data_IF_898982461909
#
_entry.id   IF_898982461909
#
_cell.length_a   1.000
_cell.length_b   1.000
_cell.length_c   1.000
_cell.angle_alpha   90.00
_cell.angle_beta   90.00
_cell.angle_gamma   90.00
#
_symmetry.space_group_name_H-M   'P 1'
#
loop_
_entity.id
_entity.type
_entity.pdbx_description
1 polymer ?
#
# COMPACT_ATOMS: atom_id res chain seq x y z
N UNK A 1 4.78 -11.02 19.24
CA UNK A 1 5.12 -10.91 20.81
C UNK A 1 6.03 -12.19 21.04
N UNK A 2 6.72 -12.09 22.49
CA UNK A 2 7.23 -12.93 22.63
C UNK A 2 6.57 -14.50 23.23
N UNK A 3 6.27 -15.32 23.15
CA UNK A 3 5.84 -16.53 24.17
C UNK A 3 6.84 -17.44 24.44
N UNK A 4 6.64 -17.68 25.69
CA UNK A 4 7.69 -19.09 26.03
C UNK A 4 6.73 -20.19 25.85
N UNK A 5 6.51 -21.23 25.30
CA UNK A 5 6.06 -22.55 24.91
C UNK A 5 6.95 -23.57 24.99
N UNK A 6 6.93 -24.71 26.66
CA UNK A 6 7.76 -25.56 26.46
C UNK A 6 9.21 -24.85 26.35
N UNK A 7 9.85 -24.18 27.08
CA UNK A 7 10.89 -23.36 27.46
C UNK A 7 11.53 -22.84 26.64
N UNK A 8 11.19 -23.08 24.91
CA UNK A 8 11.60 -22.20 23.59
C UNK A 8 10.85 -20.75 23.82
N UNK A 9 11.72 -19.65 23.90
CA UNK A 9 11.21 -18.33 23.42
C UNK A 9 10.96 -18.67 21.95
N UNK A 10 9.72 -17.65 21.46
CA UNK A 10 9.33 -17.82 20.18
C UNK A 10 8.87 -16.09 20.16
N UNK A 11 9.01 -15.62 18.71
CA UNK A 11 8.37 -14.53 18.39
C UNK A 11 7.10 -14.96 17.88
N UNK A 12 5.99 -14.73 18.18
CA UNK A 12 4.45 -15.43 17.12
C UNK A 12 3.96 -13.58 16.62
N UNK A 13 3.14 -13.54 15.40
CA UNK A 13 2.84 -12.25 15.08
C UNK A 13 1.89 -11.89 16.13
N UNK A 14 1.20 -10.66 16.43
CA UNK A 14 0.17 -10.31 17.12
C UNK A 14 -0.90 -10.09 16.85
N UNK A 15 -2.30 -10.39 16.74
CA UNK A 15 -3.32 -10.48 16.51
C UNK A 15 -4.01 -8.99 15.93
N UNK A 16 -3.07 -7.86 17.06
CA UNK A 16 -3.64 -6.43 16.48
C UNK A 16 -1.83 -5.48 17.33
N UNK A 17 -2.43 -4.56 18.15
CA UNK A 17 -1.25 -3.85 18.50
C UNK A 17 -0.03 -5.22 19.51
N UNK A 18 0.72 -4.93 19.53
CA UNK A 18 1.68 -5.98 20.18
C UNK A 18 1.81 -5.37 21.68
N UNK A 19 1.52 -6.74 22.58
CA UNK A 19 1.70 -6.14 23.95
C UNK A 19 2.17 -5.51 24.53
N UNK A 20 2.47 -3.99 24.78
CA UNK A 20 3.41 -3.17 25.36
C UNK A 20 2.68 -3.25 26.78
N UNK A 21 4.18 -3.19 27.51
CA UNK A 21 3.81 -2.94 29.03
C UNK A 21 3.85 -1.68 29.33
N UNK A 22 3.49 -0.80 29.98
CA UNK A 22 3.32 0.64 30.56
C UNK A 22 3.53 0.66 32.03
N UNK A 23 4.25 1.90 32.27
CA UNK A 23 3.97 2.17 33.91
C UNK A 23 2.97 2.78 34.24
N UNK A 24 2.37 2.35 34.98
CA UNK A 24 1.44 3.24 35.94
C UNK A 24 1.90 4.41 36.61
N UNK A 25 0.78 4.87 37.45
CA UNK A 25 1.12 6.09 38.16
C UNK A 25 1.54 5.46 39.53
N UNK A 26 2.83 6.11 39.99
CA UNK A 26 3.21 5.66 41.13
C UNK A 26 3.99 4.78 40.94
N UNK A 27 4.78 3.86 39.85
CA UNK A 27 4.90 2.88 39.56
C UNK A 27 6.53 3.46 38.50
N UNK A 28 7.31 2.89 38.69
CA UNK A 28 8.63 2.98 37.74
C UNK A 28 9.10 4.25 37.39
N UNK A 29 8.84 4.85 35.79
CA UNK A 29 9.08 6.11 35.50
C UNK A 29 7.83 6.85 35.98
N UNK A 30 7.22 6.69 36.60
CA UNK A 30 6.12 7.64 36.96
C UNK A 30 5.52 7.64 38.52
N UNK A 31 6.68 6.75 38.97
CA UNK A 31 6.56 7.00 40.29
C UNK A 31 6.36 8.32 41.26
N UNK A 32 6.71 9.44 40.58
CA UNK A 32 6.53 10.78 41.43
C UNK A 32 5.33 11.56 41.22
N UNK A 33 4.84 10.72 39.94
CA UNK A 33 3.44 11.46 39.59
C UNK A 33 2.22 10.73 40.04
N UNK A 34 1.23 11.86 40.34
CA UNK A 34 0.02 12.10 41.13
C UNK A 34 -1.25 11.56 40.09
N UNK A 35 -1.20 12.09 39.24
CA UNK A 35 -2.30 11.52 37.98
C UNK A 35 -1.92 11.64 37.01
N UNK A 36 -2.56 10.98 35.98
CA UNK A 36 -2.57 11.34 34.65
C UNK A 36 -2.64 12.57 34.28
N UNK A 37 -2.16 13.39 33.48
CA UNK A 37 -2.23 14.74 33.27
C UNK A 37 -1.40 15.04 31.80
N UNK A 38 -1.35 16.46 31.04
CA UNK A 38 -1.23 16.85 30.23
C UNK A 38 0.29 16.58 30.12
N UNK A 39 1.35 16.48 30.78
CA UNK A 39 2.49 15.64 30.46
C UNK A 39 3.23 14.55 30.62
N UNK A 40 2.31 13.64 30.92
CA UNK A 40 2.29 12.29 31.24
C UNK A 40 1.65 11.17 30.16
N UNK A 41 0.40 11.72 29.45
CA UNK A 41 -0.32 11.21 29.05
C UNK A 41 0.14 10.44 27.50
N UNK A 42 1.19 10.80 26.96
CA UNK A 42 1.69 10.52 25.41
C UNK A 42 2.32 9.29 26.39
N UNK A 43 2.98 8.77 27.62
CA UNK A 43 3.75 7.73 27.74
C UNK A 43 2.87 6.47 27.79
N UNK A 44 1.08 6.78 27.43
CA UNK A 44 0.41 5.67 27.35
C UNK A 44 -0.07 5.02 25.89
N UNK A 45 0.47 5.75 25.05
CA UNK A 45 -0.01 5.81 23.59
C UNK A 45 0.21 4.38 23.34
N UNK A 46 -0.27 3.41 22.86
CA UNK A 46 -0.30 2.18 22.33
C UNK A 46 -0.25 0.77 23.32
N UNK A 47 -0.61 1.14 24.93
CA UNK A 47 -0.29 0.59 25.90
C UNK A 47 -1.20 -0.41 25.97
N UNK A 48 -1.20 -1.55 25.84
CA UNK A 48 -2.34 -2.97 26.08
C UNK A 48 -2.18 -2.97 27.27
N UNK A 49 -1.00 -3.02 28.63
CA UNK A 49 -1.23 -3.59 29.83
C UNK A 49 -0.22 -2.27 30.73
N UNK A 50 -0.86 -2.27 31.46
CA UNK A 50 -0.64 -0.84 32.76
C UNK A 50 -0.38 -1.38 34.13
N UNK A 51 1.45 -1.45 34.22
CA UNK A 51 1.79 -2.02 35.61
C UNK A 51 1.57 -0.79 36.57
N UNK A 52 0.81 -1.26 37.16
CA UNK A 52 0.26 -0.06 38.26
C UNK A 52 -1.15 0.86 38.55
N UNK A 53 -0.92 1.63 38.46
CA UNK A 53 -2.22 2.46 38.97
C UNK A 53 -2.92 3.23 38.00
N UNK A 54 -4.10 3.62 37.98
CA UNK A 54 -4.37 4.52 37.01
C UNK A 54 -5.22 5.50 37.73
N UNK A 55 -4.73 7.00 38.07
CA UNK A 55 -5.28 7.49 38.67
C UNK A 55 -6.11 9.09 37.83
N UNK A 56 -6.74 9.93 38.06
CA UNK A 56 -7.68 10.71 37.51
C UNK A 56 -7.99 12.00 38.43
N UNK A 57 -7.38 13.01 38.37
CA UNK A 57 -7.63 13.99 39.75
C UNK A 57 -8.20 14.98 38.73
N UNK A 58 -9.23 16.07 39.67
CA UNK A 58 -9.01 17.25 38.97
C UNK A 58 -7.76 18.41 38.38
N UNK A 59 -6.85 18.01 39.14
CA UNK A 59 -5.38 18.99 38.65
C UNK A 59 -5.02 18.46 37.71
N UNK A 60 -5.05 16.76 36.95
CA UNK A 60 -4.56 16.40 36.14
C UNK A 60 -5.32 16.62 34.84
N UNK A 61 -6.95 17.11 35.29
CA UNK A 61 -7.46 17.59 33.82
C UNK A 61 -7.44 18.98 33.26
N UNK A 62 -7.87 19.47 34.87
CA UNK A 62 -7.74 21.08 34.59
C UNK A 62 -6.58 21.72 34.32
N UNK A 63 -5.51 20.92 34.60
CA UNK A 63 -4.16 21.59 34.59
C UNK A 63 -3.84 22.05 35.52
N UNK A 64 -2.48 22.03 36.67
CA UNK A 64 -1.88 22.38 37.80
C UNK A 64 -0.79 23.75 37.79
N UNK A 65 -1.67 24.61 38.12
CA UNK A 65 -0.93 26.00 37.72
C UNK A 65 0.58 25.82 38.57
N UNK A 66 0.08 25.64 39.68
CA UNK A 66 1.60 25.00 40.57
C UNK A 66 2.65 24.67 40.02
N UNK A 67 2.33 23.77 39.22
CA UNK A 67 3.46 22.76 38.58
C UNK A 67 3.59 23.39 36.85
N UNK A 68 3.24 24.42 36.55
CA UNK A 68 2.66 24.56 35.13
C UNK A 68 2.31 23.51 34.02
N UNK A 69 1.39 22.55 34.54
CA UNK A 69 0.44 21.81 33.79
C UNK A 69 -0.69 22.50 33.07
N UNK A 70 -0.35 22.14 31.67
CA UNK A 70 -1.66 23.26 31.32
C UNK A 70 -2.89 22.13 31.55
N UNK A 71 -4.28 22.17 31.31
CA UNK A 71 -5.38 21.21 31.16
C UNK A 71 -5.23 20.25 30.06
N UNK A 72 -5.36 19.28 30.52
CA UNK A 72 -5.68 17.68 29.86
C UNK A 72 -6.52 17.67 28.43
N UNK A 73 -5.86 17.86 26.98
CA UNK A 73 -6.89 17.57 26.08
C UNK A 73 -8.18 16.30 26.06
N UNK A 74 -9.28 16.50 26.63
CA UNK A 74 -10.04 15.59 26.47
C UNK A 74 -9.82 14.31 24.82
N UNK A 75 -9.56 14.93 24.06
CA UNK A 75 -9.38 13.58 22.77
C UNK A 75 -8.19 12.60 23.23
N UNK A 76 -6.84 13.55 24.18
CA UNK A 76 -5.78 12.38 24.53
C UNK A 76 -6.40 11.28 25.51
N UNK A 77 -7.38 11.37 25.80
CA UNK A 77 -7.76 9.90 26.76
C UNK A 77 -8.15 8.84 25.55
N UNK A 78 -8.39 9.01 24.62
CA UNK A 78 -8.19 7.87 23.76
C UNK A 78 -7.74 6.83 23.38
N UNK A 79 -5.81 7.75 24.10
CA UNK A 79 -4.94 6.60 24.21
C UNK A 79 -5.16 5.05 25.35
N UNK A 80 -6.13 5.55 26.28
CA UNK A 80 -6.48 4.39 27.42
C UNK A 80 -7.44 3.15 26.15
N UNK A 81 -7.66 3.36 25.64
CA UNK A 81 -9.07 2.59 24.80
C UNK A 81 -8.17 1.40 23.62
N UNK A 82 -6.69 1.46 23.86
CA UNK A 82 -6.16 0.14 23.53
C UNK A 82 -5.68 -0.76 24.85
N UNK A 83 -5.90 -0.40 26.36
CA UNK A 83 -5.28 -0.84 27.18
C UNK A 83 -6.75 -1.84 27.89
N UNK A 84 -5.76 -3.09 27.53
CA UNK A 84 -6.28 -4.65 28.08
C UNK A 84 -6.36 -5.08 29.65
N UNK A 85 -5.28 -4.54 30.33
CA UNK A 85 -5.36 -5.27 31.43
C UNK A 85 -4.69 -4.01 32.59
N UNK A 86 -5.05 -3.87 33.69
CA UNK A 86 -4.16 -3.20 34.83
C UNK A 86 -3.99 -4.00 36.20
N UNK A 87 -3.21 -3.97 36.33
CA UNK A 87 -2.18 -5.07 37.21
C UNK A 87 -2.92 -4.66 38.72
N UNK A 88 -2.95 -3.06 39.22
CA UNK A 88 -2.91 -2.30 40.34
C UNK A 88 -1.75 -2.47 41.17
N UNK A 89 -1.83 -1.61 42.36
CA UNK A 89 -0.72 -1.86 43.52
C UNK A 89 -1.93 -2.96 44.26
N UNK A 90 -0.82 -4.14 44.82
CA UNK A 90 -1.20 -4.85 45.83
C UNK A 90 -1.24 -4.45 47.27
N UNK A 91 -1.58 -3.61 47.81
CA UNK A 91 -1.32 -3.00 49.50
C UNK A 91 -0.02 -2.80 49.70
N UNK A 92 0.93 -2.84 49.08
CA UNK A 92 2.14 -3.12 49.66
C UNK A 92 3.56 -2.01 49.47
N UNK A 93 3.42 -0.95 49.18
CA UNK A 93 4.55 0.21 49.72
C UNK A 93 3.75 1.47 49.70
N UNK A 94 4.84 2.43 51.15
CA UNK A 94 4.19 3.94 51.45
C UNK A 94 3.98 5.10 50.69
N UNK A 95 3.67 6.43 51.08
CA UNK A 95 2.50 7.28 50.78
C UNK A 95 2.70 8.51 50.05
N UNK A 96 1.95 9.36 49.32
CA UNK A 96 1.45 10.75 49.74
C UNK A 96 -0.22 10.49 50.07
N UNK A 97 -0.61 9.71 49.39
CA UNK A 97 -2.21 9.70 49.09
C UNK A 97 -3.00 9.69 50.39
N UNK A 98 -2.48 9.58 51.77
CA UNK A 98 -2.74 8.71 53.14
C UNK A 98 -3.43 10.43 53.50
N UNK A 99 -3.56 11.64 53.50
CA UNK A 99 -4.55 12.63 53.69
C UNK A 99 -6.07 12.81 53.00
N UNK A 100 -6.20 12.32 51.77
CA UNK A 100 -7.35 12.22 51.33
C UNK A 100 -8.24 10.92 51.17
N UNK A 101 -7.92 10.18 51.55
CA UNK A 101 -8.85 8.92 51.67
C UNK A 101 -8.73 8.33 52.66
N UNK A 102 -8.75 9.27 54.19
CA UNK A 102 -8.52 8.36 55.47
C UNK A 102 -9.76 7.53 55.46
N UNK A 103 -9.50 6.86 56.17
CA UNK A 103 -10.51 5.71 57.26
C UNK A 103 -11.34 4.81 56.33
N UNK A 104 -10.88 4.21 54.96
CA UNK A 104 -12.23 3.37 54.60
C UNK A 104 -11.20 2.09 53.75
N UNK A 105 -9.71 2.48 53.79
CA UNK A 105 -9.07 1.67 52.40
C UNK A 105 -8.06 1.43 52.98
N UNK A 106 -7.96 0.52 53.96
CA UNK A 106 -7.18 -0.66 53.94
C UNK A 106 -6.59 -1.93 53.21
N UNK A 107 -6.69 -1.14 51.63
CA UNK A 107 -6.65 -2.17 50.65
C UNK A 107 -5.98 -1.39 49.35
N UNK A 108 -5.20 -1.75 48.35
CA UNK A 108 -4.25 -1.61 47.26
C UNK A 108 -5.26 -0.38 46.37
N UNK A 109 -4.76 0.09 45.46
CA UNK A 109 -5.86 1.09 44.61
C UNK A 109 -5.26 0.54 42.98
N UNK A 110 -6.35 -0.10 42.26
CA UNK A 110 -5.75 0.03 40.26
C UNK A 110 -6.51 1.20 39.42
N UNK A 111 -7.98 1.69 39.92
CA UNK A 111 -8.82 2.65 39.27
C UNK A 111 -8.97 3.58 40.37
N UNK A 112 -8.57 4.76 40.31
CA UNK A 112 -9.31 6.04 41.02
C UNK A 112 -9.45 6.92 39.80
N UNK A 113 -10.94 7.48 39.84
CA UNK A 113 -11.65 8.87 38.81
C UNK A 113 -12.29 9.38 39.90
N UNK A 114 -11.67 10.60 40.11
CA UNK A 114 -12.46 11.27 41.08
C UNK A 114 -12.52 12.75 40.56
N UNK A 115 -13.83 13.44 40.79
CA UNK A 115 -14.07 15.00 40.58
C UNK A 115 -14.13 15.00 38.94
N UNK A 116 -14.32 14.22 38.60
CA UNK A 116 -14.12 14.83 36.82
C UNK A 116 -15.47 15.34 36.29
N UNK A 117 -16.08 16.23 35.85
CA UNK A 117 -17.04 17.16 35.66
C UNK A 117 -17.06 17.33 34.34
N UNK A 118 -16.59 16.46 33.45
CA UNK A 118 -16.39 16.77 32.29
C UNK A 118 -17.01 15.23 31.05
N UNK A 119 -16.73 14.71 31.79
CA UNK A 119 -16.74 12.90 31.50
C UNK A 119 -17.92 12.32 31.47
N UNK A 120 -18.74 12.44 30.21
CA UNK A 120 -19.99 11.47 30.43
C UNK A 120 -20.05 10.02 30.26
N UNK A 121 -18.88 9.11 29.50
CA UNK A 121 -18.37 8.22 29.40
C UNK A 121 -16.86 7.59 30.32
N UNK A 122 -16.55 6.45 30.18
CA UNK A 122 -15.09 5.69 30.47
C UNK A 122 -14.73 5.26 29.36
N UNK A 123 -15.55 4.84 28.41
CA UNK A 123 -14.46 4.07 26.86
C UNK A 123 -13.34 3.53 26.91
N UNK A 124 -13.36 2.51 28.15
CA UNK A 124 -12.50 1.62 27.99
C UNK A 124 -12.64 0.28 27.56
N UNK A 125 -12.90 0.40 26.32
CA UNK A 125 -13.46 -0.75 25.50
C UNK A 125 -12.79 -1.92 25.57
N UNK A 126 -11.44 -1.67 25.19
CA UNK A 126 -10.83 -3.08 25.81
C UNK A 126 -10.45 -4.07 26.86
N UNK A 127 -11.02 -2.98 27.96
CA UNK A 127 -10.33 -3.50 29.15
C UNK A 127 -11.45 -4.94 29.47
N UNK A 128 -10.22 -5.83 29.86
CA UNK A 128 -11.01 -7.30 30.02
C UNK A 128 -10.21 -7.71 31.78
N UNK A 129 -9.22 -7.14 31.97
CA UNK A 129 -8.56 -7.49 33.64
C UNK A 129 -8.64 -6.20 34.29
N UNK A 130 -8.75 -6.54 35.38
CA UNK A 130 -7.93 -5.90 36.93
C UNK A 130 -7.48 -6.81 37.43
N UNK A 131 -6.41 -6.82 37.63
CA UNK A 131 -5.47 -8.01 38.16
C UNK A 131 -5.36 -7.99 39.70
N UNK A 132 -5.21 -6.83 39.85
CA UNK A 132 -5.30 -6.40 42.03
C UNK A 132 -5.69 -5.11 42.12
N UNK A 133 -5.73 -4.76 43.17
CA UNK A 133 -6.23 -3.11 43.59
C UNK A 133 -8.00 -3.07 43.45
N UNK A 134 -8.17 -2.02 44.20
CA UNK A 134 -9.60 -1.66 43.64
C UNK A 134 -10.00 -0.78 43.23
N UNK A 135 -10.87 -0.54 42.77
CA UNK A 135 -11.51 0.51 42.11
C UNK A 135 -12.42 1.00 42.59
N UNK A 136 -12.41 2.97 42.33
CA UNK A 136 -13.26 4.08 42.82
C UNK A 136 -13.48 5.05 41.89
N UNK A 137 -14.68 5.58 41.97
CA UNK A 137 -15.48 6.60 41.22
C UNK A 137 -16.40 7.30 41.69
N UNK A 138 -15.69 8.28 41.93
CA UNK A 138 -16.55 9.44 43.02
C UNK A 138 -16.85 10.97 42.63
N UNK A 139 -17.72 11.91 42.85
CA UNK A 139 -18.04 12.66 42.82
C UNK A 139 -18.19 13.41 41.08
N UNK A 140 -18.50 12.39 39.78
CA UNK A 140 -18.40 13.06 38.67
C UNK A 140 -19.79 13.21 38.52
N UNK A 141 -20.07 14.32 38.23
CA UNK A 141 -21.43 14.89 38.38
C UNK A 141 -22.17 14.52 37.02
N UNK A 142 -21.06 14.37 35.65
CA UNK A 142 -21.96 13.90 34.41
C UNK A 142 -21.37 12.63 34.10
N UNK A 143 -20.76 11.68 34.87
CA UNK A 143 -20.81 10.56 34.45
C UNK A 143 -21.98 9.37 34.38
N UNK A 144 -22.09 8.44 33.38
CA UNK A 144 -23.20 7.48 33.34
C UNK A 144 -22.36 6.41 32.76
N UNK A 145 -22.64 5.43 32.42
CA UNK A 145 -22.75 3.69 32.13
C UNK A 145 -21.91 3.57 33.34
N UNK A 146 -21.59 3.97 34.32
CA UNK A 146 -20.74 3.06 34.86
C UNK A 146 -21.09 2.20 36.10
N UNK A 147 -22.79 2.34 36.05
CA UNK A 147 -23.60 1.12 37.38
C UNK A 147 -23.86 0.07 36.29
N UNK A 148 -23.95 0.11 34.72
CA UNK A 148 -24.15 -1.00 33.73
C UNK A 148 -22.65 -2.14 34.02
N UNK A 149 -21.64 -1.41 34.13
CA UNK A 149 -20.54 -2.17 33.83
C UNK A 149 -20.51 -3.25 35.32
N UNK A 150 -20.53 -4.69 34.87
CA UNK A 150 -20.56 -5.93 36.05
C UNK A 150 -19.10 -6.04 36.03
N UNK A 151 -18.11 -4.99 37.24
CA UNK A 151 -17.16 -4.87 37.68
C UNK A 151 -16.52 -5.94 38.16
N UNK A 152 -17.47 -7.03 38.69
CA UNK A 152 -17.02 -8.20 39.16
C UNK A 152 -16.58 -9.15 38.43
N UNK A 153 -16.88 -9.23 36.77
CA UNK A 153 -15.99 -10.17 36.04
C UNK A 153 -14.89 -9.45 35.42
N UNK A 154 -14.74 -8.53 35.79
CA UNK A 154 -12.92 -7.70 35.68
C UNK A 154 -12.17 -8.11 36.76
N UNK A 155 -12.82 -8.26 37.72
CA UNK A 155 -11.56 -8.82 38.96
C UNK A 155 -10.95 -10.14 38.78
N UNK A 156 -9.86 -10.59 39.08
CA UNK A 156 -9.20 -11.64 39.20
C UNK A 156 -9.44 -12.18 40.14
N UNK A 157 -9.34 -11.85 42.05
CA UNK A 157 -9.29 -12.04 42.51
C UNK A 157 -10.88 -11.67 43.49
N UNK A 158 -11.80 -12.25 44.36
CA UNK A 158 -12.88 -12.00 45.07
C UNK A 158 -12.99 -11.13 46.02
N UNK A 159 -11.79 -10.82 46.69
CA UNK A 159 -11.17 -10.00 47.77
C UNK A 159 -11.42 -8.22 47.32
N UNK A 160 -11.08 -8.27 46.03
CA UNK A 160 -11.41 -6.50 45.13
C UNK A 160 -12.55 -6.72 45.18
N UNK A 161 -12.87 -5.06 45.38
CA UNK A 161 -14.16 -3.78 45.62
C UNK A 161 -14.10 -3.17 44.31
N UNK A 162 -15.24 -2.82 44.47
CA UNK A 162 -15.62 -1.62 43.65
C UNK A 162 -16.33 -0.33 44.36
N UNK A 163 -15.79 0.68 44.74
CA UNK A 163 -16.57 1.93 45.60
C UNK A 163 -17.13 3.13 44.83
N UNK A 164 -18.24 3.11 44.53
CA UNK A 164 -18.75 4.64 43.28
C UNK A 164 -19.69 5.16 44.21
N UNK A 165 -19.81 6.26 44.52
CA UNK A 165 -20.53 7.48 44.43
C UNK A 165 -20.66 8.44 44.34
N UNK A 166 -21.66 9.54 44.52
CA UNK A 166 -21.95 10.78 44.57
C UNK A 166 -22.12 11.15 42.82
N UNK A 167 -21.85 9.89 41.84
CA UNK A 167 -21.94 10.63 40.37
C UNK A 167 -23.23 11.04 40.20
N UNK A 168 -23.39 10.48 38.32
CA UNK A 168 -24.68 10.98 38.28
C UNK A 168 -25.97 10.34 38.50
N UNK A 169 -26.97 10.60 38.83
CA UNK A 169 -27.97 9.16 38.81
C UNK A 169 -28.95 8.67 37.90
N UNK A 170 -28.24 7.04 37.59
CA UNK A 170 -28.87 6.78 36.91
C UNK A 170 -30.25 6.48 35.89
N UNK A 171 -30.68 7.42 36.96
CA UNK A 171 -32.47 7.76 36.20
C UNK A 171 -32.63 8.84 35.46
N UNK A 172 -31.70 10.13 35.34
CA UNK A 172 -31.19 11.12 35.07
C UNK A 172 -30.40 10.86 33.62
N UNK A 173 -29.15 9.78 33.88
CA UNK A 173 -29.31 9.30 32.66
C UNK A 173 -29.71 8.75 31.37
N UNK A 174 -30.89 7.85 32.00
CA UNK A 174 -31.60 7.29 31.15
C UNK A 174 -32.31 7.85 30.10
N UNK A 175 -33.13 9.37 31.24
CA UNK A 175 -34.10 10.62 30.75
C UNK A 175 -33.15 10.72 29.47
N UNK A 176 -32.02 10.90 29.60
CA UNK A 176 -30.97 11.85 28.54
C UNK A 176 -30.39 10.92 27.16
N UNK A 177 -31.08 9.36 27.14
CA UNK A 177 -31.03 8.38 26.45
C UNK A 177 -29.61 7.81 26.49
N UNK A 178 -28.73 7.54 27.51
CA UNK A 178 -27.35 7.78 27.87
C UNK A 178 -27.26 6.34 29.01
N UNK A 179 -27.93 5.04 27.72
CA UNK A 179 -27.91 3.90 27.94
C UNK A 179 -27.06 2.99 26.78
N UNK A 180 -27.17 1.75 27.47
CA UNK A 180 -26.25 1.13 26.37
C UNK A 180 -26.82 0.82 25.26
N UNK A 181 -26.01 0.59 24.20
CA UNK A 181 -26.51 -0.01 22.99
C UNK A 181 -27.67 -1.09 22.78
N UNK A 182 -28.61 -1.33 21.98
CA UNK A 182 -29.79 -2.38 22.25
C UNK A 182 -28.56 -4.38 21.63
N UNK A 183 -27.73 -3.77 20.76
CA UNK A 183 -26.83 -4.70 20.42
C UNK A 183 -25.62 -5.53 21.67
N UNK A 184 -25.47 -4.23 22.67
CA UNK A 184 -24.94 -4.82 24.31
C UNK A 184 -25.80 -5.88 24.67
N UNK A 185 -25.07 -6.86 25.30
CA UNK A 185 -25.37 -7.72 26.45
C UNK A 185 -25.59 -7.26 27.60
N UNK A 186 -26.44 -8.08 28.87
CA UNK A 186 -26.50 -7.21 30.08
C UNK A 186 -25.75 -7.23 30.76
N UNK A 187 -24.53 -7.43 30.89
CA UNK A 187 -23.20 -7.42 31.07
C UNK A 187 -22.74 -6.03 30.84
N UNK A 188 -23.73 -5.23 29.89
CA UNK A 188 -22.86 -3.53 30.72
C UNK A 188 -22.35 -2.73 29.53
N UNK A 189 -22.11 -1.69 29.42
CA UNK A 189 -21.44 -0.99 28.38
C UNK A 189 -20.48 -0.40 29.22
N UNK A 190 -19.55 0.38 28.29
CA UNK A 190 -18.45 1.19 28.68
C UNK A 190 -18.94 2.89 28.42
N UNK A 191 -19.95 3.11 27.74
CA UNK A 191 -20.03 4.64 27.21
C UNK A 191 -21.49 3.74 26.04
N UNK A 192 -21.62 5.17 25.04
CA UNK A 192 -22.92 4.70 23.53
C UNK A 192 -22.08 4.25 23.05
N UNK A 193 -23.05 3.44 22.27
CA UNK A 193 -22.37 3.06 20.93
C UNK A 193 -22.39 1.17 21.35
N UNK A 194 -22.45 0.63 19.51
CA UNK A 194 -22.35 -0.99 19.71
C UNK A 194 -20.65 -1.41 19.69
N UNK A 195 -19.67 -0.28 19.91
CA UNK A 195 -18.32 -0.84 20.35
C UNK A 195 -18.12 -0.55 21.57
N UNK A 196 -18.60 -0.27 22.43
CA UNK A 196 -18.60 -0.13 23.76
C UNK A 196 -18.79 -1.10 24.79
N UNK A 197 -19.65 -2.15 24.21
CA UNK A 197 -20.29 -3.39 25.00
C UNK A 197 -19.27 -3.99 25.75
N UNK A 198 -19.28 -4.42 27.12
CA UNK A 198 -18.79 -5.09 27.67
C UNK A 198 -18.42 -6.99 26.45
N UNK A 199 -20.05 -7.03 26.44
CA UNK A 199 -20.09 -8.33 25.60
C UNK A 199 -21.28 -8.20 24.65
N UNK A 200 -21.29 -8.36 23.60
CA UNK A 200 -21.98 -8.48 23.00
C UNK A 200 -23.32 -9.70 22.76
N UNK A 201 -24.42 -8.88 22.66
CA UNK A 201 -25.75 -9.62 22.53
C UNK A 201 -26.01 -10.84 21.41
N UNK A 202 -25.25 -10.71 20.51
CA UNK A 202 -26.10 -11.55 19.32
C UNK A 202 -24.10 -11.81 18.66
N UNK A 203 -24.05 -11.00 17.37
CA UNK A 203 -22.61 -11.19 17.20
C UNK A 203 -21.75 -10.15 17.30
N UNK A 204 -20.41 -10.28 17.16
CA UNK A 204 -19.09 -9.44 16.92
C UNK A 204 -18.40 -9.40 15.79
N UNK A 205 -18.59 -7.69 15.32
CA UNK A 205 -17.55 -8.13 13.57
C UNK A 205 -16.39 -6.74 14.22
N UNK A 206 -15.20 -7.94 14.68
CA UNK A 206 -14.19 -7.50 15.41
C UNK A 206 -14.61 -6.76 16.58
N UNK A 207 -14.08 -5.45 16.95
CA UNK A 207 -14.75 -4.83 18.32
C UNK A 207 -16.43 -4.30 18.28
N UNK A 208 -17.21 -4.36 17.39
CA UNK A 208 -18.31 -3.86 17.46
C UNK A 208 -19.33 -5.13 17.21
N UNK A 209 -20.72 -4.39 17.84
CA UNK A 209 -21.59 -5.59 17.76
C UNK A 209 -22.49 -5.40 17.38
N UNK A 210 -22.94 -6.94 16.29
CA UNK A 210 -23.51 -6.65 15.21
C UNK A 210 -24.77 -7.78 15.18
N UNK A 211 -25.74 -6.95 14.58
CA UNK A 211 -27.11 -8.47 14.44
C UNK A 211 -26.95 -9.61 14.25
N UNK A 212 -26.24 -9.29 13.55
CA UNK A 212 -26.32 -10.63 11.74
C UNK A 212 -24.91 -10.72 11.17
N UNK A 213 -23.83 -11.92 11.28
CA UNK A 213 -22.60 -11.69 10.46
C UNK A 213 -23.35 -11.94 8.82
N UNK A 214 -22.12 -11.63 7.54
CA UNK A 214 -22.84 -11.13 6.44
C UNK A 214 -22.89 -12.92 5.56
N UNK A 215 -23.55 -13.83 5.94
CA UNK A 215 -23.27 -14.84 5.23
C UNK A 215 -23.92 -15.06 4.16
N UNK A 216 -25.45 -14.83 3.97
CA UNK A 216 -25.76 -14.45 2.38
C UNK A 216 -25.59 -13.31 1.26
N UNK A 217 -25.84 -12.36 2.16
CA UNK A 217 -26.31 -11.02 1.27
C UNK A 217 -25.10 -10.34 2.60
N UNK A 218 -24.59 -9.75 1.80
CA UNK A 218 -24.02 -8.25 2.52
C UNK A 218 -25.34 -7.79 2.65
N UNK A 219 -25.18 -7.20 3.68
CA UNK A 219 -26.34 -5.99 4.13
C UNK A 219 -25.84 -4.51 3.61
N UNK A 220 -26.78 -4.70 2.02
CA UNK A 220 -26.65 -3.50 1.26
C UNK A 220 -27.17 -1.99 2.30
N UNK A 221 -26.31 -1.48 3.21
CA UNK A 221 -26.44 -0.67 4.25
C UNK A 221 -27.51 0.23 2.86
N UNK A 222 -28.55 0.40 3.29
CA UNK A 222 -29.48 1.85 2.96
C UNK A 222 -28.60 2.96 3.13
N UNK A 223 -27.84 3.52 2.42
CA UNK A 223 -27.63 5.31 2.90
C UNK A 223 -28.72 5.66 2.87
N UNK A 224 -28.98 6.58 3.89
CA UNK A 224 -30.14 7.42 3.74
C UNK A 224 -29.79 8.31 2.11
N UNK A 225 -30.81 9.12 1.66
CA UNK A 225 -30.32 9.49 0.32
C UNK A 225 -29.75 10.85 0.61
N UNK A 226 -29.43 10.86 -1.56
CA UNK A 226 -28.14 11.40 -1.30
C UNK A 226 -28.47 13.07 -1.45
N UNK A 227 -29.67 13.32 -1.30
CA UNK A 227 -29.79 14.61 -1.37
C UNK A 227 -30.03 15.68 0.55
N UNK A 228 -28.87 15.22 1.04
CA UNK A 228 -29.03 16.30 2.52
C UNK A 228 -27.51 16.84 2.63
N UNK A 229 -26.48 16.58 2.18
CA UNK A 229 -25.29 17.42 2.40
C UNK A 229 -24.59 17.72 0.87
N UNK A 230 -25.40 18.66 0.44
CA UNK A 230 -24.80 19.87 -0.53
C UNK A 230 -25.30 21.07 -0.12
N UNK A 231 -24.27 21.79 0.75
CA UNK A 231 -24.54 23.40 0.76
C UNK A 231 -23.61 23.81 -0.34
N UNK A 232 -23.86 24.40 -1.15
CA UNK A 232 -23.07 24.64 -2.23
C UNK A 232 -22.32 25.85 -1.45
N UNK A 233 -21.32 26.57 -0.97
CA UNK A 233 -20.61 27.43 -1.02
C UNK A 233 -20.21 28.45 -2.28
N UNK A 234 -21.22 29.12 -2.51
CA UNK A 234 -20.66 29.88 -3.84
C UNK A 234 -19.57 30.71 -3.92
N UNK A 235 -18.38 30.10 -4.44
CA UNK A 235 -17.30 30.70 -4.96
C UNK A 235 -17.68 31.22 -6.55
N UNK A 236 -17.64 32.46 -6.65
CA UNK A 236 -17.44 32.79 -8.35
C UNK A 236 -16.09 32.65 -8.79
N UNK A 237 -16.00 32.18 -9.66
CA UNK A 237 -14.51 32.04 -10.08
C UNK A 237 -14.57 32.81 -11.63
N UNK A 238 -13.86 34.03 -12.23
CA UNK A 238 -14.26 33.81 -13.65
C UNK A 238 -12.93 33.66 -14.23
N UNK A 239 -12.80 32.67 -15.20
CA UNK A 239 -11.99 32.81 -16.31
C UNK A 239 -10.60 31.67 -16.69
N UNK A 240 -10.84 30.81 -16.49
CA UNK A 240 -9.61 30.01 -17.18
C UNK A 240 -9.04 28.58 -16.87
N UNK A 241 -10.00 28.08 -17.41
CA UNK A 241 -9.65 26.09 -17.71
C UNK A 241 -9.31 25.38 -16.40
N UNK A 242 -10.54 24.83 -16.16
CA UNK A 242 -11.06 23.91 -15.20
C UNK A 242 -11.37 22.03 -16.17
N UNK A 243 -9.94 21.46 -15.90
CA UNK A 243 -10.53 20.34 -15.79
C UNK A 243 -10.62 19.94 -14.63
N UNK A 244 -11.45 20.20 -13.98
CA UNK A 244 -11.40 19.11 -12.67
C UNK A 244 -11.63 17.75 -12.88
N UNK A 245 -10.93 16.94 -13.12
CA UNK A 245 -11.19 15.47 -12.69
C UNK A 245 -11.36 15.25 -11.44
N UNK A 246 -12.77 15.50 -11.12
CA UNK A 246 -13.26 14.76 -9.87
C UNK A 246 -13.55 13.58 -10.23
N UNK A 247 -12.41 12.48 -9.84
CA UNK A 247 -12.52 11.24 -9.63
C UNK A 247 -13.09 11.07 -8.55
N UNK A 248 -14.30 11.54 -8.11
CA UNK A 248 -15.04 10.64 -6.99
C UNK A 248 -15.20 9.83 -6.49
N UNK A 249 -14.20 9.16 -6.08
CA UNK A 249 -14.25 7.78 -5.51
C UNK A 249 -15.69 7.39 -4.85
N UNK A 250 -16.47 7.01 -5.14
CA UNK A 250 -17.39 6.05 -3.92
C UNK A 250 -17.33 4.89 -4.08
N UNK A 251 -15.82 4.31 -3.36
CA UNK A 251 -15.65 2.94 -2.85
C UNK A 251 -16.55 2.73 -1.71
N UNK A 252 -17.78 2.19 -2.36
CA UNK A 252 -18.76 1.23 -1.59
C UNK A 252 -19.44 0.30 -1.86
N UNK A 253 -19.21 -1.39 -1.17
CA UNK A 253 -18.57 -1.49 -0.57
C UNK A 253 -18.44 -2.89 -1.21
N UNK A 254 -17.08 -4.11 -1.24
CA UNK A 254 -16.71 -4.95 -1.55
C UNK A 254 -17.32 -5.76 -0.14
N UNK A 255 -18.31 -6.33 -0.21
CA UNK A 255 -19.28 -6.66 0.88
C UNK A 255 -18.17 -7.58 1.27
N UNK A 256 -17.32 -7.83 1.96
CA UNK A 256 -16.75 -9.07 2.51
C UNK A 256 -17.65 -10.12 2.76
N UNK A 257 -17.60 -11.59 2.26
CA UNK A 257 -18.07 -12.43 3.51
C UNK A 257 -17.91 -13.10 4.14
N UNK A 258 -18.49 -13.20 5.54
CA UNK A 258 -18.11 -13.59 6.62
C UNK A 258 -18.89 -14.80 6.68
N UNK A 259 -18.13 -15.80 7.67
CA UNK A 259 -18.84 -17.34 8.42
C UNK A 259 -18.95 -16.44 10.08
N UNK A 260 -19.93 -17.73 10.86
CA UNK A 260 -20.12 -17.31 12.01
C UNK A 260 -19.56 -18.35 12.46
N UNK A 261 -18.35 -18.10 13.90
CA UNK A 261 -17.75 -19.11 14.65
C UNK A 261 -18.03 -18.76 15.92
N UNK A 262 -19.18 -19.40 16.42
CA UNK A 262 -20.07 -19.00 17.76
C UNK A 262 -20.57 -17.53 17.71
N UNK A 263 -20.58 -16.53 18.35
CA UNK A 263 -20.74 -15.31 18.41
C UNK A 263 -19.90 -14.18 17.56
N UNK A 264 -18.49 -14.72 17.30
CA UNK A 264 -18.07 -14.09 16.35
C UNK A 264 -17.74 -13.99 14.60
N UNK A 265 -17.87 -12.97 14.14
CA UNK A 265 -17.73 -12.79 12.69
C UNK A 265 -16.94 -12.68 12.06
N UNK A 266 -16.34 -13.80 11.21
CA UNK A 266 -14.95 -13.97 10.56
C UNK A 266 -15.34 -13.56 8.86
N UNK A 267 -14.18 -12.80 8.51
CA UNK A 267 -14.67 -13.00 7.37
C UNK A 267 -13.62 -13.99 6.62
N UNK A 268 -14.53 -14.23 5.40
CA UNK A 268 -14.07 -15.41 3.84
C UNK A 268 -12.66 -15.30 3.39
N UNK A 269 -11.92 -16.14 2.75
CA UNK A 269 -10.65 -15.82 1.90
C UNK A 269 -11.10 -15.04 0.82
N UNK A 270 -9.94 -14.22 0.90
CA UNK A 270 -10.60 -13.38 -0.71
C UNK A 270 -10.42 -14.05 -1.90
N UNK A 271 -9.83 -15.79 -1.64
CA UNK A 271 -10.13 -16.90 -2.37
C UNK A 271 -11.30 -17.09 -3.14
N UNK A 272 -12.20 -16.92 -1.59
CA UNK A 272 -13.25 -17.79 -1.57
C UNK A 272 -14.59 -17.16 -3.38
N UNK A 273 -15.25 -17.68 -3.49
CA UNK A 273 -16.06 -16.61 -5.06
C UNK A 273 -17.14 -16.66 -4.18
N UNK A 274 -17.65 -15.33 -4.68
CA UNK A 274 -18.66 -15.03 -3.65
C UNK A 274 -20.54 -15.57 -4.27
N UNK A 275 -21.02 -16.48 -3.36
CA UNK A 275 -21.93 -16.80 -3.86
C UNK A 275 -23.24 -15.96 -3.69
N UNK A 276 -23.92 -16.09 -4.54
CA UNK A 276 -24.92 -16.00 -4.45
C UNK A 276 -26.76 -16.21 -4.01
N UNK A 277 -27.54 -16.24 -3.41
CA UNK A 277 -29.03 -16.78 -2.96
C UNK A 277 -28.67 -16.80 -1.47
N UNK A 278 -29.40 -18.10 -1.07
CA UNK A 278 -29.23 -18.15 0.57
C UNK A 278 -28.34 -19.69 0.94
N UNK A 279 -27.14 -19.40 0.07
CA UNK A 279 -25.57 -20.23 -0.15
C UNK A 279 -25.30 -19.46 0.88
N UNK A 280 -24.34 -19.79 1.84
CA UNK A 280 -22.70 -19.39 2.35
C UNK A 280 -21.34 -19.64 1.38
N UNK A 281 -20.88 -18.32 1.52
CA UNK A 281 -19.35 -18.82 0.51
C UNK A 281 -18.69 -18.95 0.95
N UNK A 282 -17.99 -19.82 2.66
CA UNK A 282 -17.43 -19.87 2.86
C UNK A 282 -17.42 -21.06 5.00
N UNK A 283 -16.80 -22.11 4.70
CA UNK A 283 -17.06 -22.48 6.05
C UNK A 283 -16.46 -21.97 7.25
N UNK A 284 -15.18 -21.64 6.94
CA UNK A 284 -13.87 -21.38 7.71
C UNK A 284 -13.18 -20.22 7.31
N UNK A 285 -12.21 -20.18 8.34
CA UNK A 285 -11.05 -19.17 7.40
C UNK A 285 -10.24 -20.25 6.87
N UNK A 286 -9.49 -19.18 5.84
CA UNK A 286 -8.30 -19.94 5.09
C UNK A 286 -9.02 -20.40 3.49
N UNK A 287 -8.21 -20.91 2.68
CA UNK A 287 -8.28 -20.87 1.50
C UNK A 287 -9.06 -22.19 0.92
N UNK A 288 -8.57 -23.16 2.26
CA UNK A 288 -9.35 -24.30 2.04
C UNK A 288 -11.20 -24.88 2.34
N UNK A 289 -11.14 -23.55 3.03
CA UNK A 289 -12.98 -23.52 3.69
C UNK A 289 -13.57 -23.17 2.51
N UNK A 290 -13.27 -22.38 1.56
CA UNK A 290 -14.17 -22.19 0.57
C UNK A 290 -15.32 -22.81 0.08
N UNK A 291 -16.95 -22.62 -0.25
CA UNK A 291 -17.84 -23.40 -0.81
C UNK A 291 -17.04 -23.64 -2.39
N UNK A 292 -16.27 -22.57 -3.18
CA UNK A 292 -16.20 -22.91 -4.59
C UNK A 292 -14.73 -21.85 -4.74
N UNK A 293 -14.02 -22.00 -5.55
CA UNK A 293 -12.71 -20.77 -5.62
C UNK A 293 -12.87 -20.24 -6.72
N UNK A 294 -12.54 -19.11 -6.30
CA UNK A 294 -12.62 -17.62 -7.60
C UNK A 294 -11.88 -17.69 -8.75
N UNK A 295 -10.80 -18.28 -8.05
CA UNK A 295 -9.68 -18.73 -9.50
C UNK A 295 -9.57 -20.08 -10.04
N UNK A 296 -8.25 -20.60 -8.98
CA UNK A 296 -7.91 -22.22 -9.06
C UNK A 296 -7.90 -22.81 -8.03
N UNK A 297 -7.79 -24.15 -7.92
CA UNK A 297 -8.12 -25.21 -7.03
C UNK A 297 -6.75 -25.81 -6.81
N UNK A 298 -5.79 -25.79 -5.86
CA UNK A 298 -4.78 -27.13 -5.70
C UNK A 298 -5.04 -27.77 -4.82
N UNK A 299 -5.55 -29.04 -4.81
CA UNK A 299 -5.72 -29.89 -3.93
C UNK A 299 -7.08 -29.40 -2.76
N UNK A 300 -6.78 -29.24 -1.75
CA UNK A 300 -8.11 -28.36 -0.96
C UNK A 300 -7.98 -27.06 -1.45
N UNK A 301 -6.78 -26.42 -1.36
CA UNK A 301 -6.93 -24.74 -1.20
C UNK A 301 -7.10 -24.26 -2.25
N UNK A 302 -8.39 -22.98 -2.57
CA UNK A 302 -8.22 -21.76 -3.63
C UNK A 302 -6.51 -21.41 -3.07
N UNK A 303 -6.52 -20.97 -4.82
CA UNK A 303 -5.28 -20.32 -5.29
C UNK A 303 -5.59 -19.01 -6.68
N UNK A 304 -4.64 -18.12 -6.55
CA UNK A 304 -4.66 -17.14 -7.43
C UNK A 304 -4.26 -17.54 -8.79
N UNK A 305 -3.27 -18.31 -8.66
CA UNK A 305 -2.41 -19.08 -9.71
C UNK A 305 -1.82 -20.20 -9.20
N UNK A 306 -1.87 -21.46 -10.09
CA UNK A 306 -1.30 -22.75 -10.10
C UNK A 306 0.18 -22.62 -9.83
N UNK A 307 0.59 -23.08 -8.75
CA UNK A 307 1.85 -23.47 -8.54
C UNK A 307 3.22 -23.32 -9.81
N UNK A 308 4.12 -22.03 -10.00
CA UNK A 308 5.12 -22.09 -10.78
C UNK A 308 6.81 -21.70 -10.53
N UNK A 309 6.78 -22.68 -9.99
CA UNK A 309 8.04 -22.75 -9.71
C UNK A 309 8.46 -22.40 -7.95
N UNK A 310 7.24 -22.82 -7.14
CA UNK A 310 7.82 -22.73 -6.00
C UNK A 310 8.78 -23.87 -5.09
N UNK A 311 9.76 -23.50 -4.15
CA UNK A 311 10.82 -24.67 -3.90
C UNK A 311 10.04 -25.59 -2.90
N UNK A 312 10.02 -26.81 -3.44
CA UNK A 312 9.76 -27.73 -2.93
C UNK A 312 10.83 -28.48 -1.95
N UNK A 313 10.34 -29.91 -1.06
CA UNK A 313 11.61 -30.31 -0.40
C UNK A 313 12.21 -30.50 -0.86
N UNK A 314 12.57 -31.18 -2.29
CA UNK A 314 14.10 -31.96 -3.05
C UNK A 314 13.90 -31.20 -4.61
N UNK A 315 12.80 -30.48 -4.93
CA UNK A 315 13.01 -30.18 -6.31
C UNK A 315 11.58 -28.83 -6.29
N UNK A 316 11.60 -27.99 -7.48
CA UNK A 316 10.94 -27.01 -7.87
C UNK A 316 9.36 -27.47 -8.19
N UNK A 317 8.49 -26.88 -7.73
CA UNK A 317 7.17 -27.71 -8.15
C UNK A 317 6.45 -26.59 -8.89
N UNK A 318 6.29 -27.39 -10.22
CA UNK A 318 4.99 -26.82 -11.37
C UNK A 318 3.80 -27.18 -11.86
N UNK A 319 2.78 -26.65 -11.50
CA UNK A 319 1.37 -27.01 -11.94
C UNK A 319 0.60 -26.64 -12.91
N UNK A 320 -0.18 -26.80 -13.98
CA UNK A 320 -0.66 -26.23 -14.70
C UNK A 320 -1.94 -26.28 -14.29
N UNK A 321 -2.88 -25.49 -15.09
CA UNK A 321 -4.26 -25.48 -14.87
C UNK A 321 -5.34 -26.25 -15.68
N UNK A 322 -5.54 -27.26 -15.47
CA UNK A 322 -6.94 -28.12 -16.33
C UNK A 322 -8.28 -26.88 -16.44
N UNK A 323 -8.80 -27.29 -17.70
CA UNK A 323 -10.36 -26.44 -17.96
C UNK A 323 -11.48 -26.61 -16.82
N UNK A 324 -11.39 -27.24 -15.90
CA UNK A 324 -11.88 -27.32 -14.58
C UNK A 324 -11.20 -26.25 -13.79
N UNK A 325 -10.41 -25.39 -13.70
CA UNK A 325 -9.72 -24.81 -13.40
C UNK A 325 -9.08 -25.64 -11.87
N UNK A 326 -8.76 -27.07 -11.80
CA UNK A 326 -7.91 -27.58 -10.94
C UNK A 326 -6.38 -27.55 -11.77
N UNK A 327 -5.38 -27.85 -10.55
CA UNK A 327 -4.42 -27.30 -10.44
C UNK A 327 -4.06 -28.70 -10.53
N UNK A 328 -2.72 -29.11 -11.83
CA UNK A 328 -1.98 -31.03 -11.90
C UNK A 328 -1.08 -30.12 -11.59
N UNK A 329 0.00 -31.26 -11.54
CA UNK A 329 1.33 -31.19 -11.53
C UNK A 329 2.18 -31.69 -12.94
N UNK A 330 3.16 -30.77 -13.06
CA UNK A 330 3.74 -31.09 -14.26
C UNK A 330 4.26 -32.29 -14.84
N UNK A 331 4.75 -32.40 -15.88
CA UNK A 331 5.59 -33.82 -16.11
C UNK A 331 7.44 -33.51 -15.57
N UNK A 332 7.98 -34.70 -15.20
CA UNK A 332 8.66 -34.64 -13.74
C UNK A 332 10.30 -33.78 -14.59
N UNK A 333 9.89 -34.14 -15.98
CA UNK A 333 10.81 -33.32 -16.79
C UNK A 333 11.41 -31.57 -17.06
N UNK A 334 9.84 -31.55 -16.94
CA UNK A 334 9.54 -30.08 -16.92
C UNK A 334 10.30 -28.61 -16.10
N UNK A 335 11.74 -29.01 -16.44
CA UNK A 335 12.03 -27.58 -14.92
C UNK A 335 11.80 -25.92 -14.85
N UNK A 336 10.98 -25.98 -16.09
CA UNK A 336 10.85 -24.60 -16.35
C UNK A 336 9.28 -24.19 -16.74
N UNK A 337 8.23 -24.84 -15.79
CA UNK A 337 7.05 -25.05 -15.93
C UNK A 337 6.07 -25.81 -17.09
N UNK A 338 4.98 -26.04 -17.13
CA UNK A 338 4.19 -26.61 -18.26
C UNK A 338 3.15 -25.56 -18.67
N UNK A 339 2.24 -26.20 -19.91
CA UNK A 339 0.95 -25.79 -20.42
C UNK A 339 0.27 -27.21 -19.94
N UNK A 340 0.91 -28.27 -19.87
CA UNK A 340 -0.25 -29.55 -19.93
C UNK A 340 0.65 -30.53 -19.04
N UNK A 341 -0.12 -31.95 -19.16
CA UNK A 341 0.79 -32.92 -18.54
C UNK A 341 1.53 -34.14 -19.56
N UNK A 342 1.97 -33.53 -20.62
CA UNK A 342 2.89 -34.13 -21.37
C UNK A 342 4.32 -33.57 -21.51
N UNK A 343 5.44 -34.08 -22.03
CA UNK A 343 6.71 -33.54 -22.17
C UNK A 343 6.56 -32.92 -23.32
N UNK A 344 5.70 -32.60 -24.49
CA UNK A 344 5.75 -31.44 -25.34
C UNK A 344 5.01 -30.40 -24.58
N UNK A 345 4.18 -30.28 -23.61
CA UNK A 345 3.80 -29.09 -22.96
C UNK A 345 5.09 -28.53 -22.09
N UNK A 346 6.01 -28.90 -22.00
CA UNK A 346 7.06 -28.28 -21.16
C UNK A 346 7.14 -26.84 -21.73
N UNK A 347 7.71 -25.58 -21.04
CA UNK A 347 7.71 -24.36 -21.60
C UNK A 347 9.42 -24.57 -21.41
N UNK A 348 9.82 -23.49 -22.09
CA UNK A 348 11.12 -24.05 -22.55
C UNK A 348 12.12 -25.02 -23.12
N UNK A 349 11.02 -25.76 -23.74
CA UNK A 349 11.95 -26.69 -24.53
C UNK A 349 11.74 -26.85 -26.17
N UNK A 350 11.04 -25.69 -26.37
CA UNK A 350 10.88 -25.20 -27.75
C UNK A 350 11.47 -23.44 -27.60
N UNK A 351 12.45 -23.43 -27.82
CA UNK A 351 13.18 -22.47 -29.33
C UNK A 351 14.53 -22.09 -28.68
N UNK A 352 15.43 -23.11 -29.50
CA UNK A 352 17.04 -22.75 -29.95
C UNK A 352 16.89 -22.37 -31.23
N UNK A 353 15.58 -22.32 -31.87
CA UNK A 353 15.87 -21.94 -33.34
C UNK A 353 14.95 -20.64 -33.92
N UNK A 354 15.19 -19.20 -33.42
CA UNK A 354 15.62 -18.47 -34.92
C UNK A 354 16.98 -17.45 -34.64
N UNK A 355 18.08 -17.61 -33.85
CA UNK A 355 19.13 -16.59 -34.03
C UNK A 355 19.76 -16.91 -34.64
N UNK A 356 20.09 -18.06 -35.17
CA UNK A 356 21.36 -18.35 -36.59
C UNK A 356 20.59 -17.67 -38.04
N UNK A 357 19.25 -17.45 -38.15
CA UNK A 357 18.85 -17.26 -39.09
C UNK A 357 19.06 -15.44 -39.25
N UNK A 358 18.75 -14.32 -38.26
CA UNK A 358 18.77 -13.41 -37.71
C UNK A 358 20.25 -12.68 -38.15
N UNK A 359 21.51 -13.91 -37.90
CA UNK A 359 22.91 -13.26 -37.54
C UNK A 359 23.38 -13.57 -39.04
N UNK A 360 23.13 -14.22 -40.22
CA UNK A 360 23.67 -14.43 -41.35
C UNK A 360 22.49 -13.08 -42.41
N UNK A 361 21.65 -12.94 -41.88
CA UNK A 361 20.79 -11.75 -42.74
C UNK A 361 21.28 -10.48 -42.07
N UNK A 362 21.41 -10.27 -41.39
CA UNK A 362 22.48 -9.19 -40.37
C UNK A 362 23.90 -8.99 -40.88
N UNK A 363 24.96 -9.93 -41.08
CA UNK A 363 25.98 -10.68 -41.17
C UNK A 363 25.73 -9.79 -42.86
N UNK A 364 25.05 -10.53 -43.75
CA UNK A 364 25.15 -9.93 -45.62
C UNK A 364 24.64 -8.87 -45.50
N UNK A 365 23.72 -7.88 -44.51
CA UNK A 365 23.48 -6.77 -44.28
C UNK A 365 24.60 -5.58 -44.66
N UNK A 366 25.46 -6.34 -43.34
CA UNK A 366 26.47 -4.89 -42.72
C UNK A 366 28.07 -5.04 -43.72
N UNK A 367 28.24 -6.52 -45.03
CA UNK A 367 28.93 -6.17 -45.68
C UNK A 367 28.31 -5.84 -46.88
N UNK A 368 27.17 -5.32 -47.32
CA UNK A 368 26.77 -4.76 -48.44
C UNK A 368 26.62 -3.41 -47.89
N UNK A 369 26.28 -2.93 -46.92
CA UNK A 369 26.79 -1.79 -46.10
C UNK A 369 28.07 -0.97 -46.29
N UNK A 370 29.61 -2.28 -46.27
CA UNK A 370 30.51 -1.96 -46.03
C UNK A 370 30.80 -1.87 -47.62
N UNK A 371 30.94 -2.69 -48.43
CA UNK A 371 31.08 -2.08 -49.80
C UNK A 371 30.58 -1.24 -50.12
N UNK A 372 29.27 -1.02 -50.31
CA UNK A 372 28.72 0.54 -50.62
C UNK A 372 29.47 1.58 -50.54
N UNK A 373 29.81 1.63 -48.89
CA UNK A 373 30.64 2.60 -48.56
C UNK A 373 31.84 2.83 -49.23
N UNK A 374 32.76 1.60 -49.25
CA UNK A 374 34.04 1.68 -49.72
C UNK A 374 33.57 1.96 -51.48
N UNK A 375 33.10 1.83 -52.62
CA UNK A 375 32.50 2.00 -53.27
C UNK A 375 32.24 3.48 -53.70
N UNK A 376 31.58 3.85 -52.70
CA UNK A 376 31.10 5.88 -52.81
C UNK A 376 32.41 6.64 -52.09
N UNK A 377 32.95 5.90 -51.12
CA UNK A 377 34.35 6.63 -51.04
C UNK A 377 35.47 6.40 -52.11
N UNK A 378 35.45 5.46 -52.80
CA UNK A 378 36.47 5.74 -54.16
C UNK A 378 35.81 6.64 -55.34
N UNK A 379 34.46 6.32 -55.42
CA UNK A 379 33.57 7.06 -56.47
C UNK A 379 33.71 8.82 -55.83
N UNK A 380 33.98 8.99 -54.63
CA UNK A 380 33.80 10.21 -54.34
C UNK A 380 35.69 10.72 -54.49
N UNK A 381 36.89 9.97 -53.99
CA UNK A 381 37.88 10.02 -54.39
C UNK A 381 38.42 10.41 -55.90
N UNK A 382 37.76 9.89 -56.80
CA UNK A 382 37.88 9.94 -58.52
C UNK A 382 36.98 11.23 -58.81
N UNK A 383 35.89 11.10 -58.35
CA UNK A 383 35.37 12.85 -59.00
C UNK A 383 36.42 14.21 -58.29
N UNK A 384 36.76 13.58 -56.89
CA UNK A 384 37.70 14.63 -56.26
C UNK A 384 39.05 15.16 -57.10
N UNK A 385 39.63 13.67 -57.70
CA UNK A 385 40.93 13.59 -58.69
C UNK A 385 40.87 14.44 -59.96
N UNK A 386 38.96 13.62 -60.45
CA UNK A 386 38.80 14.90 -61.99
C UNK A 386 38.77 16.11 -61.57
N UNK A 387 37.97 16.51 -60.72
CA UNK A 387 37.67 18.21 -60.16
C UNK A 387 39.18 18.76 -59.70
N UNK A 388 40.42 18.15 -59.53
CA UNK A 388 41.31 19.14 -59.15
C UNK A 388 41.83 19.15 -60.78
N UNK A 389 42.19 18.33 -61.23
CA UNK A 389 42.49 18.36 -62.33
C UNK A 389 41.74 19.05 -63.66
N UNK A 390 40.58 19.36 -63.28
CA UNK A 390 39.75 20.41 -64.57
C UNK A 390 40.10 21.67 -64.15
N UNK A 391 40.37 22.27 -62.41
CA UNK A 391 40.83 23.39 -62.28
C UNK A 391 42.11 23.58 -62.37
N UNK A 392 43.15 22.77 -62.36
CA UNK A 392 44.39 22.97 -62.78
C UNK A 392 44.73 23.45 -64.21
N UNK A 393 43.81 22.71 -65.09
CA UNK A 393 43.85 22.80 -66.76
C UNK A 393 43.17 24.63 -66.77
N UNK A 394 42.20 24.69 -66.12
CA UNK A 394 41.36 26.34 -66.47
C UNK A 394 42.37 27.45 -65.65
N UNK A 395 43.35 27.15 -64.97
CA UNK A 395 43.93 27.80 -64.55
C UNK A 395 45.31 28.22 -64.87
N UNK A 396 45.98 27.42 -66.11
CA UNK A 396 46.70 27.22 -67.35
C UNK A 396 46.52 28.32 -68.46
N UNK A 397 44.99 27.22 -68.71
CA UNK A 397 44.39 28.11 -70.18
C UNK A 397 44.16 29.16 -69.88
N UNK A 398 43.36 29.82 -68.53
CA UNK A 398 43.76 31.62 -68.35
C UNK A 398 44.78 32.30 -67.92
N UNK A 399 45.75 31.94 -67.74
CA UNK A 399 47.19 32.50 -67.83
C UNK A 399 47.98 32.75 -69.25
N UNK A 400 47.63 31.58 -70.18
CA UNK A 400 48.09 31.97 -71.26
C UNK A 400 47.11 32.73 -71.86
N UNK A 401 45.55 32.84 -72.13
CA UNK A 401 44.99 33.52 -72.74
C UNK A 401 44.87 35.38 -71.84
N UNK A 402 46.05 35.43 -70.96
CA UNK A 402 46.13 36.50 -70.10
C UNK A 402 47.42 37.13 -70.57
N UNK A 403 47.92 36.01 -71.05
CA UNK A 403 49.43 36.88 -71.66
C UNK A 403 49.23 37.18 -72.99
N UNK A 404 48.63 36.27 -73.80
CA UNK A 404 48.35 36.66 -75.13
C UNK A 404 47.22 37.66 -75.41
N UNK A 405 46.47 38.35 -74.32
CA UNK A 405 45.65 39.51 -74.34
C UNK A 405 46.49 40.88 -74.06
N UNK A 406 47.71 40.33 -73.53
CA UNK A 406 48.92 41.36 -73.29
C UNK A 406 49.56 41.81 -74.07
N UNK A 407 50.46 40.70 -75.12
CA UNK A 407 50.86 41.07 -76.04
C UNK A 407 49.77 41.21 -76.84
N UNK A 408 49.16 40.94 -77.76
CA UNK A 408 47.84 41.79 -78.59
C UNK A 408 48.10 43.30 -78.46
N UNK A 409 47.74 43.48 -77.01
CA UNK A 409 47.35 45.09 -76.80
C UNK A 409 48.01 46.01 -76.80
N UNK A 410 49.55 45.57 -77.05
CA UNK A 410 51.10 46.20 -76.77
C UNK A 410 51.42 46.28 -78.34
N UNK A 411 50.83 45.75 -79.14
CA UNK A 411 51.02 45.66 -80.85
C UNK A 411 50.70 46.77 -81.40
N UNK A 412 49.14 46.69 -80.77
CA UNK A 412 48.30 47.78 -82.25
C UNK A 412 47.90 47.19 -83.23
N UNK A 413 47.75 46.38 -83.76
CA UNK A 413 47.33 45.69 -84.54
C UNK A 413 45.66 45.31 -85.12
N UNK A 414 44.96 45.36 -85.55
CA UNK A 414 43.77 45.36 -85.87
C UNK A 414 43.19 43.74 -85.87
N UNK A 415 41.46 43.43 -85.37
CA UNK A 415 41.57 42.00 -84.45
C UNK A 415 40.91 41.40 -85.30
N UNK A 416 41.43 41.22 -86.59
CA UNK A 416 40.99 40.47 -87.78
C UNK A 416 41.20 39.62 -88.57
N UNK A 417 42.45 39.40 -87.96
CA UNK A 417 43.42 37.81 -88.79
C UNK A 417 44.19 36.69 -88.15
N UNK A 418 43.95 37.05 -86.88
CA UNK A 418 45.15 35.80 -86.16
C UNK A 418 43.89 34.93 -85.47
N UNK A 419 42.42 34.58 -85.46
CA UNK A 419 41.80 33.48 -85.46
C UNK A 419 41.94 32.82 -86.09
N UNK A 420 42.67 32.34 -87.10
CA UNK A 420 42.56 31.52 -88.09
C UNK A 420 43.62 30.64 -87.81
N UNK A 421 45.00 30.87 -86.73
CA UNK A 421 46.02 30.39 -86.63
C UNK A 421 45.77 29.23 -85.49
N UNK A 422 45.19 29.37 -84.80
CA UNK A 422 45.03 28.92 -83.49
C UNK A 422 43.76 28.42 -83.23
N UNK A 423 43.13 27.94 -84.10
CA UNK A 423 42.26 27.04 -84.49
C UNK A 423 42.74 25.67 -84.88
N UNK A 424 43.79 25.19 -85.43
CA UNK A 424 44.61 24.19 -86.17
C UNK A 424 45.32 23.67 -85.44
N UNK A 425 45.68 24.08 -84.41
CA UNK A 425 46.95 23.35 -83.25
C UNK A 425 46.19 22.79 -82.57
N UNK A 426 45.09 23.30 -81.79
CA UNK A 426 44.10 22.78 -80.94
C UNK A 426 43.87 21.55 -80.74
N UNK A 427 43.21 20.70 -82.23
CA UNK A 427 42.78 19.64 -82.70
C UNK A 427 43.80 18.65 -83.11
N UNK A 428 44.46 18.78 -82.67
CA UNK A 428 45.53 17.90 -82.80
C UNK A 428 45.92 17.09 -81.72
N UNK A 429 45.50 17.31 -80.18
CA UNK A 429 46.04 17.04 -78.77
C UNK A 429 44.56 16.04 -77.76
N UNK A 430 43.31 16.31 -79.12
CA UNK A 430 41.41 15.70 -78.23
C UNK A 430 41.52 14.52 -78.78
N UNK A 431 42.84 14.10 -79.62
CA UNK A 431 42.31 12.32 -80.62
C UNK A 431 42.85 11.40 -79.99
N UNK A 432 43.65 11.71 -78.90
CA UNK A 432 44.77 10.38 -78.58
C UNK A 432 44.14 9.86 -76.83
N UNK A 433 43.50 10.53 -76.64
CA UNK A 433 42.61 10.03 -75.06
C UNK A 433 41.23 9.67 -75.12
N UNK A 434 40.32 9.20 -76.26
CA UNK A 434 39.44 8.75 -76.64
C UNK A 434 39.08 6.85 -76.98
N UNK A 435 40.35 6.47 -76.27
CA UNK A 435 40.68 5.09 -76.21
C UNK A 435 39.47 4.30 -75.16
N UNK A 436 38.25 4.15 -76.08
CA UNK A 436 37.29 2.91 -76.15
C UNK A 436 36.52 2.46 -74.95
N UNK A 437 35.16 3.13 -75.09
CA UNK A 437 33.90 2.69 -74.55
C UNK A 437 32.79 2.71 -75.10
N UNK A 438 32.06 2.38 -76.01
CA UNK A 438 30.70 1.97 -76.40
C UNK A 438 30.49 1.02 -77.22
N UNK A 439 29.61 0.13 -77.18
CA UNK A 439 28.96 -0.57 -78.48
C UNK A 439 29.54 -2.08 -77.29
N UNK A 440 28.41 -3.38 -77.46
CA UNK A 440 26.67 -3.17 -76.99
C UNK A 440 26.93 -4.14 -75.68
N UNK A 441 25.85 -4.33 -74.86
CA UNK A 441 24.28 -4.49 -75.33
C UNK A 441 23.19 -4.37 -74.07
N UNK A 442 22.37 -3.27 -74.29
CA UNK A 442 20.80 -3.88 -73.36
C UNK A 442 19.78 -3.66 -74.22
N UNK A 443 18.63 -4.84 -74.63
CA UNK A 443 17.56 -4.42 -74.68
C UNK A 443 16.88 -4.15 -76.42
N UNK A 444 16.60 -5.35 -76.78
CA UNK A 444 14.83 -5.66 -77.40
C UNK A 444 14.84 -7.29 -77.82
N UNK A 445 13.79 -7.93 -77.61
CA UNK A 445 13.15 -9.03 -77.73
C UNK A 445 13.40 -10.07 -78.22
N UNK A 446 12.86 -11.39 -77.57
CA UNK A 446 12.99 -12.23 -77.67
C UNK A 446 12.27 -12.70 -79.18
N UNK A 447 12.01 -13.99 -79.47
CA UNK A 447 11.48 -15.05 -78.94
C UNK A 447 12.80 -16.63 -78.64
#
# INVERSE_FOLDING_TARGET
MEVEENRIKMCIPCTDICPKVCDGIGTGSLQTAQTVDASNIDKFVNCTKINGNLIFLITGIKGDMYHGIGPLDPERLNVFRTVKEITGETASLGPPWKNVLNKTIGSGISLLILKQRWISSLQFQSLDEISAGNVYIFNNSRLCFYNTVNWTSLFRTSSQKVLIRNNRDPKECNQQRMMCDQMCSDDGCWGPGPDQCLSCRYFRRGRTCVESCNLFDGQLLSMPSPYLFCRPSVFLIPSYQLLLTFSSLPRIPWEMREFANGSLCLECDSQCEKMDGNTITCLGQGPDQCVNCLHFKDGPNCVEKCPDGLQGANSFIFKYAKANNECHPCHANCTQGCIGPRLQDCVGMMDRTPLIAAGIIGGLFIIVILALSVAVTVRRKSIKKKRALRRFLETEIKLVWKRDLRTAKAQGLPLSLHICHSFLKQRAHLLSQTGKRCLLYALWWSP
#
